data_IF_590360094770
#
_entry.id   IF_590360094770
#
_cell.length_a   1.000
_cell.length_b   1.000
_cell.length_c   1.000
_cell.angle_alpha   90.00
_cell.angle_beta   90.00
_cell.angle_gamma   90.00
#
_symmetry.space_group_name_H-M   'P 1'
#
loop_
_entity.id
_entity.type
_entity.pdbx_description
1 polymer ?
#
# COMPACT_ATOMS: atom_id res chain seq x y z
N UNK A 1 24.90 -38.49 12.21
CA UNK A 1 25.26 -37.41 12.30
C UNK A 1 24.82 -36.31 11.33
N UNK A 2 24.18 -35.37 11.18
CA UNK A 2 23.12 -34.91 12.21
C UNK A 2 21.70 -34.29 11.38
N UNK A 3 21.12 -34.89 12.41
CA UNK A 3 19.47 -34.31 12.08
C UNK A 3 18.79 -33.05 12.06
N UNK A 4 18.60 -32.24 10.75
CA UNK A 4 17.59 -31.13 11.44
C UNK A 4 16.54 -30.96 10.08
N UNK A 5 15.36 -32.29 10.54
CA UNK A 5 14.28 -31.64 10.60
C UNK A 5 13.51 -30.69 10.03
N UNK A 6 12.48 -31.07 9.46
CA UNK A 6 11.28 -30.20 8.41
C UNK A 6 10.94 -28.76 9.42
N UNK A 7 10.82 -27.90 8.54
CA UNK A 7 9.56 -26.97 8.88
C UNK A 7 8.78 -27.31 7.93
N UNK A 8 7.39 -27.63 8.31
CA UNK A 8 5.77 -28.17 7.80
C UNK A 8 5.14 -26.63 7.59
N UNK A 9 5.27 -26.46 6.50
CA UNK A 9 3.78 -25.54 6.12
C UNK A 9 3.41 -24.07 6.94
N UNK A 10 3.56 -23.12 6.24
CA UNK A 10 2.64 -21.99 6.23
C UNK A 10 2.58 -21.46 5.05
N UNK A 11 1.35 -21.99 4.20
CA UNK A 11 0.83 -21.00 2.83
C UNK A 11 0.42 -20.21 3.49
N UNK A 12 0.52 -19.22 3.70
CA UNK A 12 0.11 -17.57 3.38
C UNK A 12 0.70 -16.58 2.96
N UNK A 13 1.45 -15.99 2.01
CA UNK A 13 2.24 -15.14 1.06
C UNK A 13 1.90 -14.06 2.05
N UNK A 14 1.71 -13.40 2.92
CA UNK A 14 1.37 -12.39 3.43
C UNK A 14 2.32 -11.26 2.94
N UNK A 15 1.94 -10.80 2.05
CA UNK A 15 2.81 -9.53 1.34
C UNK A 15 2.57 -8.73 2.06
N UNK A 16 3.93 -8.62 3.03
CA UNK A 16 3.81 -7.34 4.02
C UNK A 16 4.70 -6.04 2.98
N UNK A 17 3.86 -5.73 1.89
CA UNK A 17 4.40 -4.49 0.92
C UNK A 17 4.18 -3.78 1.64
N UNK A 18 5.88 -3.08 2.24
CA UNK A 18 5.52 -1.92 2.81
C UNK A 18 5.10 -0.52 2.19
N UNK A 19 4.26 0.59 2.43
CA UNK A 19 3.58 1.35 1.55
C UNK A 19 4.68 2.54 1.10
N UNK A 20 5.23 3.11 0.51
CA UNK A 20 6.31 4.12 0.32
C UNK A 20 5.79 5.29 -0.30
N UNK A 21 6.29 6.42 -0.11
CA UNK A 21 5.71 7.31 -1.35
C UNK A 21 6.34 7.44 -2.37
N UNK A 22 5.36 7.77 -2.89
CA UNK A 22 5.46 7.53 -5.07
C UNK A 22 4.89 6.23 -5.66
N UNK A 23 4.77 5.59 -4.42
CA UNK A 23 3.88 4.28 -4.62
C UNK A 23 2.48 4.86 -5.49
N UNK A 24 2.18 3.88 -6.39
CA UNK A 24 0.88 3.88 -7.58
C UNK A 24 0.01 2.88 -6.87
N UNK A 25 -1.49 2.86 -6.54
CA UNK A 25 -2.10 2.24 -5.89
C UNK A 25 -3.24 2.70 -5.99
N UNK A 26 -4.78 1.31 -5.50
CA UNK A 26 -5.81 1.65 -5.89
C UNK A 26 -6.24 1.65 -4.60
N UNK A 27 -7.44 2.58 -4.05
CA UNK A 27 -8.10 2.13 -3.10
C UNK A 27 -8.77 1.20 -3.44
N UNK A 28 -9.28 0.72 -2.38
CA UNK A 28 -10.42 -0.64 -1.90
C UNK A 28 -12.02 -0.06 -2.71
N UNK A 29 -12.37 0.88 -2.52
CA UNK A 29 -13.91 1.04 -3.41
C UNK A 29 -13.30 2.20 -4.40
N UNK A 30 -12.25 2.06 -4.97
CA UNK A 30 -12.12 3.06 -5.99
C UNK A 30 -10.94 2.67 -6.99
N UNK A 31 -11.32 2.86 -8.34
CA UNK A 31 -10.67 1.94 -9.61
C UNK A 31 -9.50 2.84 -10.20
N UNK A 32 -9.50 3.55 -9.92
CA UNK A 32 -8.82 4.94 -10.22
C UNK A 32 -7.10 4.57 -9.15
N UNK A 33 -6.45 5.06 -10.38
CA UNK A 33 -4.91 4.93 -9.70
C UNK A 33 -4.73 6.45 -8.75
N UNK A 34 -3.99 6.20 -7.13
CA UNK A 34 -3.52 6.67 -6.58
C UNK A 34 -1.94 7.13 -6.64
N UNK A 35 -1.55 7.78 -6.30
CA UNK A 35 -0.05 8.03 -6.04
C UNK A 35 0.06 8.52 -4.26
N UNK A 36 0.54 7.88 -3.53
CA UNK A 36 0.95 8.32 -2.21
C UNK A 36 2.08 9.19 -2.15
N UNK A 37 1.69 10.52 -1.16
CA UNK A 37 2.52 11.47 -1.29
C UNK A 37 3.51 11.90 0.26
N UNK A 38 2.59 10.84 0.95
CA UNK A 38 3.16 11.10 2.14
C UNK A 38 2.63 9.96 2.84
N UNK A 39 3.18 9.52 3.95
CA UNK A 39 2.71 7.89 5.35
C UNK A 39 2.97 8.51 6.73
N UNK A 40 2.28 8.23 7.17
CA UNK A 40 2.02 8.45 8.62
C UNK A 40 1.82 7.52 9.36
N UNK A 41 3.17 6.36 9.96
CA UNK A 41 3.31 5.00 10.42
C UNK A 41 2.42 5.24 11.81
N UNK A 42 2.60 6.12 12.77
CA UNK A 42 2.14 6.12 13.71
C UNK A 42 0.72 6.39 14.14
N UNK A 43 0.09 7.00 12.88
CA UNK A 43 -1.45 7.05 12.68
C UNK A 43 -2.13 6.27 11.79
N UNK A 44 -1.41 5.34 11.43
CA UNK A 44 -2.16 4.89 10.63
C UNK A 44 -2.80 5.25 9.15
N UNK A 45 -2.14 6.76 8.43
CA UNK A 45 -2.82 7.32 8.02
C UNK A 45 -1.65 7.44 6.66
N UNK A 46 -2.13 8.09 5.62
CA UNK A 46 -1.30 8.26 4.22
C UNK A 46 -2.33 9.61 3.56
N UNK A 47 -1.11 10.25 2.63
CA UNK A 47 -1.86 11.30 1.49
C UNK A 47 -1.73 10.83 0.63
N UNK A 48 -2.58 10.62 -0.19
CA UNK A 48 -2.88 10.25 -1.43
C UNK A 48 -3.22 11.48 -2.94
N UNK A 49 -3.24 11.52 -3.94
CA UNK A 49 -3.51 12.20 -5.35
C UNK A 49 -3.94 11.07 -6.17
N UNK A 50 -4.60 11.51 -7.34
CA UNK A 50 -5.17 10.62 -8.26
C UNK A 50 -4.19 10.61 -9.30
N UNK A 51 -3.85 9.82 -9.97
CA UNK A 51 -2.82 9.51 -10.78
C UNK A 51 -3.20 8.84 -12.21
N UNK A 52 -2.87 9.41 -13.25
CA UNK A 52 -2.06 10.41 -13.44
C UNK A 52 -2.44 11.87 -13.18
N UNK A 53 -1.50 12.87 -13.33
CA UNK A 53 -2.18 14.25 -12.97
C UNK A 53 -3.06 14.54 -14.28
N UNK A 54 -4.06 15.76 -13.44
CA UNK A 54 -4.80 16.01 -14.41
C UNK A 54 -4.27 17.27 -15.08
N UNK A 55 -4.75 17.94 -16.03
CA UNK A 55 -4.25 19.49 -16.49
C UNK A 55 -4.01 20.66 -15.39
N UNK A 56 -5.13 20.53 -14.04
CA UNK A 56 -4.93 21.36 -13.18
C UNK A 56 -4.51 20.85 -12.10
N UNK A 57 -3.42 19.71 -12.09
CA UNK A 57 -3.14 18.97 -10.76
C UNK A 57 -4.25 18.14 -10.38
N UNK A 58 -4.38 17.12 -9.40
CA UNK A 58 -4.94 16.62 -8.69
C UNK A 58 -4.78 16.88 -7.10
N UNK A 59 -5.41 17.02 -5.84
CA UNK A 59 -6.03 17.17 -5.08
C UNK A 59 -5.31 16.36 -3.78
N UNK A 60 -4.80 16.29 -3.10
CA UNK A 60 -4.23 15.95 -1.90
C UNK A 60 -4.69 15.31 -0.95
N UNK A 61 -5.45 14.41 -0.53
CA UNK A 61 -6.31 14.09 0.47
C UNK A 61 -5.29 13.12 1.57
N UNK A 62 -6.11 13.33 2.40
CA UNK A 62 -5.59 11.93 3.57
C UNK A 62 -6.44 10.75 3.39
N UNK A 63 -6.35 9.84 3.94
CA UNK A 63 -6.97 8.26 4.25
C UNK A 63 -5.82 7.69 4.80
N UNK A 64 -6.88 6.48 5.43
CA UNK A 64 -6.29 5.44 6.19
C UNK A 64 -5.80 4.73 5.38
N UNK A 65 -4.63 4.19 6.16
CA UNK A 65 -3.38 2.72 4.73
C UNK A 65 -4.35 1.49 4.96
N UNK A 66 -5.55 1.14 5.91
CA UNK A 66 -6.40 0.36 5.54
C UNK A 66 -7.33 0.25 4.28
N UNK A 67 -7.35 1.34 3.79
CA UNK A 67 -8.20 1.90 2.30
C UNK A 67 -7.34 1.79 1.17
N UNK A 68 -5.93 0.92 1.49
CA UNK A 68 -5.24 1.00 0.44
C UNK A 68 -5.00 -0.17 -0.34
N UNK A 69 -5.76 -0.61 -1.62
CA UNK A 69 -5.72 -1.65 -2.16
C UNK A 69 -3.97 -2.22 -2.83
N UNK A 70 -3.34 -2.81 -2.62
CA UNK A 70 -2.41 -3.10 -3.07
C UNK A 70 -2.16 -3.61 -4.26
N UNK A 71 -1.67 -3.50 -5.43
CA UNK A 71 -1.89 -3.88 -6.79
C UNK A 71 -1.75 -5.55 -6.94
#
# INVERSE_FOLDING_TARGET
>A
MNLRKNRIAHASSLNDSVLHQGDCVHLVDDKNLFQIIGIDNEHEKCWVRQWPLLPKGSPVFEISIQQIALP
#
